data_IF_252006418730
#
_entry.id   IF_252006418730
#
_cell.length_a   1.000
_cell.length_b   1.000
_cell.length_c   1.000
_cell.angle_alpha   90.00
_cell.angle_beta   90.00
_cell.angle_gamma   90.00
#
_symmetry.space_group_name_H-M   'P 1'
#
loop_
_entity.id
_entity.type
_entity.pdbx_description
1 polymer ?
#
# COMPACT_ATOMS: atom_id res chain seq x y z
N UNK A 1 -9.77 26.75 -8.90
CA UNK A 1 -9.08 25.52 -9.27
C UNK A 1 -8.08 25.05 -8.48
N UNK A 2 -8.55 23.71 -7.57
CA UNK A 2 -7.48 23.92 -6.60
C UNK A 2 -6.33 22.94 -6.95
N UNK A 3 -4.89 23.15 -7.02
CA UNK A 3 -3.98 22.89 -7.05
C UNK A 3 -3.96 21.28 -6.79
N UNK A 4 -3.30 20.08 -7.38
CA UNK A 4 -2.93 18.53 -6.85
C UNK A 4 -2.44 18.83 -5.71
N UNK A 5 -2.38 18.14 -4.66
CA UNK A 5 -1.65 18.20 -3.32
C UNK A 5 -1.12 17.31 -3.26
N UNK A 6 0.08 17.02 -2.87
CA UNK A 6 1.49 16.65 -2.85
C UNK A 6 0.71 14.95 -1.86
N UNK A 7 1.09 13.59 -2.22
CA UNK A 7 0.91 12.65 -1.66
C UNK A 7 1.90 12.06 -0.62
N UNK A 8 1.29 12.05 0.42
CA UNK A 8 2.89 11.29 1.49
C UNK A 8 1.76 9.76 1.77
N UNK A 9 2.71 9.03 1.64
CA UNK A 9 2.11 7.65 2.25
C UNK A 9 3.05 6.91 3.41
N UNK A 10 2.51 7.01 4.58
CA UNK A 10 3.00 6.49 5.77
C UNK A 10 2.68 4.92 6.25
N UNK A 11 3.47 4.15 7.07
CA UNK A 11 3.35 2.45 7.43
C UNK A 11 1.82 2.33 8.64
N UNK A 12 1.19 3.37 8.80
CA UNK A 12 0.63 3.64 10.03
C UNK A 12 -0.68 4.58 10.43
N UNK A 13 -1.82 4.21 10.76
CA UNK A 13 -2.77 5.34 10.66
C UNK A 13 -2.47 6.39 11.73
N UNK A 14 -1.74 5.63 12.88
CA UNK A 14 -1.26 6.95 13.99
C UNK A 14 -0.56 7.93 13.42
N UNK A 15 0.47 7.36 12.52
CA UNK A 15 2.06 7.99 12.31
C UNK A 15 0.91 9.30 10.92
N UNK A 16 0.24 8.32 9.95
CA UNK A 16 -0.70 9.70 9.58
C UNK A 16 -1.13 10.76 9.95
N UNK A 17 -1.90 10.47 10.86
CA UNK A 17 -2.67 11.59 11.74
C UNK A 17 -2.06 12.61 12.45
N UNK A 18 -0.89 11.67 12.55
CA UNK A 18 0.44 12.96 13.22
C UNK A 18 0.92 13.85 12.41
N UNK A 19 1.39 13.26 11.06
CA UNK A 19 2.29 14.04 10.00
C UNK A 19 1.18 15.30 9.75
N UNK A 20 0.10 15.04 9.43
CA UNK A 20 -1.09 15.61 8.62
C UNK A 20 -1.45 17.16 9.85
N UNK A 21 -1.12 16.63 11.61
CA UNK A 21 -1.25 18.12 12.03
C UNK A 21 -0.06 18.80 11.71
N UNK A 22 1.33 18.38 11.66
CA UNK A 22 2.14 19.01 11.28
C UNK A 22 2.27 19.57 10.04
N UNK A 23 1.88 19.34 8.83
CA UNK A 23 1.87 19.61 7.32
C UNK A 23 0.87 20.56 6.90
N UNK A 24 -0.52 20.11 7.81
CA UNK A 24 -1.65 21.38 7.61
C UNK A 24 -2.37 20.59 5.53
N UNK A 25 -3.38 21.57 5.66
CA UNK A 25 -3.99 20.93 4.54
C UNK A 25 -3.54 21.38 3.04
N UNK A 26 -2.57 21.45 2.63
CA UNK A 26 -1.71 21.47 1.55
C UNK A 26 -1.36 20.23 1.09
N UNK A 27 -1.32 19.18 1.96
CA UNK A 27 -0.74 17.96 2.06
C UNK A 27 -1.85 16.85 2.08
N UNK A 28 -1.88 15.87 1.01
CA UNK A 28 -2.44 14.48 1.27
C UNK A 28 -1.44 13.17 1.82
N UNK A 29 -2.00 12.81 2.88
CA UNK A 29 -1.61 12.11 4.08
C UNK A 29 -1.90 10.45 4.24
N UNK A 30 -1.76 9.51 3.53
CA UNK A 30 -2.41 8.33 3.94
C UNK A 30 -1.85 7.42 4.31
N UNK A 31 -2.13 6.16 4.69
CA UNK A 31 -1.64 5.05 5.24
C UNK A 31 -1.48 3.70 4.70
N UNK A 32 -0.54 3.26 4.46
CA UNK A 32 -0.48 1.53 3.65
C UNK A 32 -1.08 0.87 4.73
N UNK A 33 -1.05 0.77 5.83
CA UNK A 33 -1.27 -0.28 6.64
C UNK A 33 -0.26 -1.22 6.62
N UNK A 34 0.50 -0.83 6.78
CA UNK A 34 1.66 -1.77 6.54
C UNK A 34 2.10 -2.68 4.87
N UNK A 35 2.45 -3.63 4.60
CA UNK A 35 2.91 -4.07 3.75
C UNK A 35 1.55 -4.32 3.20
N UNK A 36 1.53 -4.09 1.21
CA UNK A 36 0.44 -4.25 0.72
C UNK A 36 0.34 -5.12 -0.61
N UNK A 37 1.43 -6.02 -0.64
CA UNK A 37 1.64 -7.17 -1.07
C UNK A 37 2.93 -7.99 -0.85
N UNK A 38 2.72 -9.54 -0.78
CA UNK A 38 3.41 -10.47 0.02
C UNK A 38 3.68 -11.42 -0.99
N UNK A 39 4.60 -12.62 -1.14
CA UNK A 39 3.89 -13.87 -2.05
C UNK A 39 3.03 -14.36 -1.53
N UNK A 40 2.51 -14.96 -2.74
CA UNK A 40 1.06 -15.69 -2.41
C UNK A 40 1.15 -17.15 -1.41
N UNK A 41 0.95 -16.69 -0.44
CA UNK A 41 1.11 -17.74 1.07
C UNK A 41 0.64 -19.31 0.78
N UNK A 42 -0.36 -19.33 -0.33
CA UNK A 42 -1.16 -20.60 -0.52
C UNK A 42 -1.35 -20.68 -2.35
N UNK A 43 -1.52 -21.87 -2.91
CA UNK A 43 -2.19 -22.02 -3.92
C UNK A 43 -3.00 -21.08 -4.37
N UNK A 44 -3.98 -20.95 -3.72
CA UNK A 44 -5.54 -20.49 -4.34
C UNK A 44 -5.05 -19.19 -4.40
N UNK A 45 -4.05 -18.30 -4.11
CA UNK A 45 -3.91 -16.72 -4.04
C UNK A 45 -2.63 -16.55 -5.27
N UNK A 46 -2.56 -17.39 -5.85
CA UNK A 46 -1.67 -17.36 -7.25
C UNK A 46 -2.85 -16.98 -8.13
N UNK A 47 -2.37 -15.71 -8.80
CA UNK A 47 -3.09 -15.23 -10.01
C UNK A 47 -3.34 -16.16 -10.98
N UNK A 48 -4.87 -16.31 -11.50
CA UNK A 48 -4.74 -17.12 -12.18
C UNK A 48 -4.00 -17.38 -13.88
N UNK A 49 -3.22 -16.13 -14.20
CA UNK A 49 -2.39 -15.82 -15.44
C UNK A 49 -1.28 -16.68 -15.00
N UNK A 50 -0.83 -16.82 -13.29
CA UNK A 50 0.21 -17.56 -13.12
C UNK A 50 -0.07 -19.18 -12.49
N UNK A 51 -1.19 -19.48 -12.21
CA UNK A 51 -1.84 -20.87 -11.68
C UNK A 51 -1.04 -22.15 -12.16
N UNK A 52 -0.31 -22.22 -13.70
CA UNK A 52 0.06 -23.63 -14.30
C UNK A 52 1.56 -23.08 -14.32
N UNK A 53 2.29 -22.25 -14.10
CA UNK A 53 3.75 -21.82 -14.25
C UNK A 53 3.91 -23.11 -12.85
N UNK A 54 5.04 -23.78 -13.11
CA UNK A 54 5.84 -24.51 -11.94
C UNK A 54 6.76 -23.80 -11.13
N UNK A 55 7.18 -22.88 -11.15
CA UNK A 55 7.49 -21.70 -10.31
C UNK A 55 6.63 -21.04 -9.29
N UNK A 56 5.00 -20.78 -9.35
CA UNK A 56 4.49 -20.05 -9.49
C UNK A 56 4.20 -20.31 -7.40
N UNK A 57 4.57 -21.26 -7.02
CA UNK A 57 4.09 -22.09 -5.73
C UNK A 57 5.71 -22.13 -5.01
N UNK A 58 6.88 -21.53 -5.41
CA UNK A 58 8.43 -21.46 -5.26
C UNK A 58 8.50 -20.98 -3.42
N UNK A 59 7.54 -20.30 -3.13
CA UNK A 59 7.42 -19.63 -2.15
C UNK A 59 7.12 -20.21 -0.59
#
# INVERSE_FOLDING_TARGET
MTEPKPLIIVESPAKARTISKFLGSDWMVESSIGHIRDLPPSAAEIPKKYKGEKWARLG
#
